data_IF_516986329881
#
_entry.id   IF_516986329881
#
_cell.length_a   1.000
_cell.length_b   1.000
_cell.length_c   1.000
_cell.angle_alpha   90.00
_cell.angle_beta   90.00
_cell.angle_gamma   90.00
#
_symmetry.space_group_name_H-M   'P 1'
#
loop_
_entity.id
_entity.type
_entity.pdbx_description
1 polymer ?
#
# COMPACT_ATOMS: atom_id res chain seq x y z
N UNK A 1 -3.26 2.38 5.79
CA UNK A 1 -2.14 1.54 6.80
C UNK A 1 -2.79 0.46 7.41
N UNK A 2 -2.09 -0.65 6.92
CA UNK A 2 -2.30 -2.38 8.29
C UNK A 2 -1.10 -2.73 8.50
N UNK A 3 -1.69 -3.57 9.88
CA UNK A 3 -0.92 -3.86 10.73
C UNK A 3 -1.02 -5.86 10.53
N UNK A 4 -0.60 -7.15 10.08
CA UNK A 4 -0.82 -8.11 9.71
C UNK A 4 -1.95 -8.64 8.82
N UNK A 5 -2.27 -9.35 8.77
CA UNK A 5 -3.42 -10.03 7.70
C UNK A 5 -2.86 -10.22 6.74
N UNK A 6 -3.72 -10.66 5.75
CA UNK A 6 -3.65 -11.70 4.61
C UNK A 6 -2.66 -10.90 3.26
N UNK A 7 -2.00 -11.28 2.42
CA UNK A 7 -1.32 -11.20 1.32
C UNK A 7 -1.78 -10.76 0.21
N UNK A 8 -3.33 -11.41 -0.06
CA UNK A 8 -4.14 -11.10 -1.27
C UNK A 8 -3.67 -11.73 -2.45
N UNK A 9 -2.33 -12.23 -2.93
CA UNK A 9 -1.80 -12.86 -3.81
C UNK A 9 -0.80 -11.73 -4.27
N UNK A 10 -0.24 -11.31 -3.36
CA UNK A 10 1.30 -10.34 -3.76
C UNK A 10 2.57 -11.04 -3.44
N UNK A 11 2.84 -11.73 -4.50
CA UNK A 11 4.32 -12.53 -4.70
C UNK A 11 5.47 -11.63 -3.38
N UNK A 12 5.48 -10.14 -3.47
CA UNK A 12 6.43 -9.12 -3.31
C UNK A 12 5.97 -9.72 -1.52
N UNK A 13 4.84 -9.60 -1.21
CA UNK A 13 4.82 -9.84 0.42
C UNK A 13 4.79 -11.28 0.81
N UNK A 14 4.93 -12.03 -0.15
CA UNK A 14 4.97 -13.51 0.09
C UNK A 14 6.52 -13.88 0.41
N UNK A 15 7.10 -13.21 -0.64
CA UNK A 15 8.77 -13.12 -0.03
C UNK A 15 9.33 -12.78 1.47
N UNK A 16 8.58 -11.51 1.66
CA UNK A 16 8.78 -10.82 2.70
C UNK A 16 8.44 -11.73 4.00
N UNK A 17 7.27 -12.39 4.19
CA UNK A 17 7.05 -13.14 5.17
C UNK A 17 7.98 -14.30 5.17
N UNK A 18 8.52 -15.02 4.21
CA UNK A 18 9.27 -15.98 3.75
C UNK A 18 10.60 -15.83 4.59
N UNK A 19 10.86 -14.21 4.22
CA UNK A 19 12.51 -14.47 4.89
C UNK A 19 12.31 -13.54 6.40
N UNK A 20 11.11 -13.42 7.08
CA UNK A 20 10.46 -12.92 8.14
C UNK A 20 10.30 -14.21 8.99
N UNK A 21 10.41 -15.46 8.35
CA UNK A 21 10.16 -16.88 8.87
C UNK A 21 8.60 -17.47 9.43
N UNK A 22 8.02 -16.79 8.43
CA UNK A 22 6.54 -17.33 8.18
C UNK A 22 6.01 -15.83 9.18
N UNK A 23 6.39 -14.83 9.87
CA UNK A 23 5.75 -13.61 10.60
C UNK A 23 5.47 -12.43 9.11
N UNK A 24 4.34 -12.62 9.66
CA UNK A 24 3.24 -11.63 9.23
C UNK A 24 2.71 -10.17 9.41
N UNK A 25 3.28 -10.10 11.10
CA UNK A 25 2.74 -9.10 11.99
C UNK A 25 3.56 -7.78 11.89
N UNK A 26 4.09 -7.37 10.61
CA UNK A 26 4.46 -6.18 10.17
C UNK A 26 3.57 -5.07 9.56
N UNK A 27 3.67 -3.71 10.09
CA UNK A 27 2.98 -3.04 9.12
C UNK A 27 3.59 -2.62 7.77
N UNK A 28 2.15 -2.39 7.16
CA UNK A 28 2.17 -2.06 5.79
C UNK A 28 1.45 -0.93 5.23
N UNK A 29 2.16 0.25 4.51
CA UNK A 29 1.26 1.17 4.20
C UNK A 29 0.93 0.12 2.50
N UNK A 30 -0.63 0.89 2.41
CA UNK A 30 -1.18 0.17 0.84
C UNK A 30 -1.86 1.11 0.47
N UNK A 31 -1.03 1.50 -1.14
CA UNK A 31 -1.02 2.54 -2.11
C UNK A 31 -2.20 2.00 -3.04
N UNK A 32 -3.72 2.58 -3.17
CA UNK A 32 -4.30 1.82 -4.04
C UNK A 32 -3.28 2.20 -5.81
N UNK A 33 -3.44 1.49 -6.93
CA UNK A 33 -3.38 2.04 -7.95
C UNK A 33 -4.43 1.66 -9.12
N UNK A 34 -5.44 1.66 -8.49
CA UNK A 34 -7.12 1.32 -9.18
C UNK A 34 -6.49 -0.56 -9.82
N UNK A 35 -8.01 -0.91 -10.13
CA UNK A 35 -8.09 -2.26 -10.87
C UNK A 35 -8.97 -2.20 -11.93
N UNK A 36 -8.60 -3.41 -12.83
CA UNK A 36 -9.16 -3.35 -14.17
C UNK A 36 -10.46 -3.99 -14.38
N UNK A 37 -11.18 -4.31 -13.19
CA UNK A 37 -12.75 -4.96 -13.21
C UNK A 37 -12.33 -6.13 -13.40
N UNK A 38 -11.57 -7.05 -14.34
CA UNK A 38 -11.38 -7.90 -15.10
C UNK A 38 -10.17 -8.55 -13.73
N UNK A 39 -10.14 -9.71 -13.31
CA UNK A 39 -8.52 -10.21 -12.18
C UNK A 39 -7.82 -11.21 -13.04
N UNK A 40 -8.55 -11.30 -14.01
CA UNK A 40 -7.68 -12.10 -15.88
C UNK A 40 -6.73 -10.60 -16.23
N UNK A 41 -6.79 -10.03 -16.24
CA UNK A 41 -6.17 -9.05 -16.53
C UNK A 41 -5.12 -8.34 -15.54
N UNK A 42 -5.39 -8.86 -14.79
CA UNK A 42 -4.91 -7.61 -13.58
C UNK A 42 -3.55 -7.88 -13.47
N UNK A 43 -2.49 -8.79 -13.72
CA UNK A 43 -1.27 -9.46 -14.37
C UNK A 43 -0.44 -8.03 -15.40
N UNK A 44 -1.23 -8.45 -16.33
CA UNK A 44 -1.21 -7.42 -17.47
C UNK A 44 -1.16 -6.05 -17.45
N UNK A 45 -2.06 -5.82 -16.54
CA UNK A 45 -2.57 -4.24 -16.12
C UNK A 45 -1.04 -3.85 -15.01
N UNK A 46 -0.67 -4.54 -13.99
CA UNK A 46 0.10 -4.26 -13.38
C UNK A 46 1.41 -4.43 -14.30
N UNK A 47 1.73 -5.18 -15.37
CA UNK A 47 3.30 -5.05 -15.68
C UNK A 47 3.17 -4.12 -17.02
N UNK A 48 1.85 -3.47 -17.71
CA UNK A 48 1.71 -2.28 -18.39
C UNK A 48 2.96 -1.45 -18.29
N UNK A 49 3.78 -0.92 -19.44
CA UNK A 49 4.83 -0.05 -19.68
C UNK A 49 4.48 1.45 -19.25
N UNK A 50 2.80 1.74 -20.22
CA UNK A 50 2.65 3.24 -19.49
C UNK A 50 1.42 3.14 -18.50
N UNK A 51 0.87 3.79 -17.76
CA UNK A 51 -0.06 3.85 -16.88
C UNK A 51 -0.26 5.24 -17.49
N UNK A 52 -1.98 4.96 -17.71
CA UNK A 52 -2.93 6.14 -18.28
C UNK A 52 -2.77 7.59 -17.30
N UNK A 53 -2.51 8.22 -17.29
CA UNK A 53 -2.71 10.01 -16.74
C UNK A 53 -3.23 9.81 -15.77
N UNK A 54 -4.60 9.64 -15.94
CA UNK A 54 -5.65 9.69 -14.48
C UNK A 54 -5.27 8.76 -13.41
N UNK A 55 -4.79 7.40 -13.68
CA UNK A 55 -4.41 6.35 -12.87
C UNK A 55 -2.99 7.41 -11.84
N UNK A 56 -1.87 8.00 -13.07
CA UNK A 56 -0.64 8.27 -12.54
C UNK A 56 -1.28 9.55 -11.40
N UNK A 57 -1.53 10.29 -11.47
CA UNK A 57 -2.21 11.63 -10.73
C UNK A 57 -3.10 10.71 -9.44
N UNK A 58 -3.80 10.26 -9.69
CA UNK A 58 -4.17 9.36 -8.08
C UNK A 58 -3.48 8.28 -7.36
N UNK A 59 -2.38 7.77 -8.26
CA UNK A 59 -1.45 6.87 -7.36
C UNK A 59 -0.43 8.32 -6.87
N UNK A 60 0.33 9.07 -7.77
CA UNK A 60 0.76 10.18 -7.04
C UNK A 60 0.20 11.26 -5.67
N UNK A 61 -0.66 11.76 -5.84
CA UNK A 61 -1.33 12.20 -5.27
C UNK A 61 -1.65 11.18 -3.14
N UNK A 62 -2.23 9.89 -4.14
CA UNK A 62 -2.20 9.03 -2.78
C UNK A 62 -0.14 8.84 -2.44
N UNK A 63 0.53 8.86 -2.74
CA UNK A 63 1.65 8.62 -2.76
C UNK A 63 3.01 9.68 -1.75
N UNK A 64 2.03 11.02 -1.59
CA UNK A 64 1.99 12.01 -0.62
C UNK A 64 2.21 11.07 0.85
N UNK A 65 3.19 11.34 1.37
CA UNK A 65 3.16 11.26 2.79
C UNK A 65 3.17 12.23 3.77
N UNK A 66 2.10 12.97 4.30
CA UNK A 66 2.10 14.19 4.87
C UNK A 66 3.20 14.06 6.16
N UNK A 67 4.19 14.51 6.59
CA UNK A 67 5.50 15.29 7.82
C UNK A 67 4.83 14.10 9.03
N UNK A 68 3.80 14.55 9.33
CA UNK A 68 2.55 14.57 10.91
C UNK A 68 2.67 12.72 10.77
N UNK A 69 1.76 12.48 9.39
CA UNK A 69 2.08 10.86 10.20
C UNK A 69 2.99 10.00 9.80
N UNK A 70 4.12 10.78 8.88
CA UNK A 70 5.72 9.80 9.05
C UNK A 70 6.18 9.83 10.55
N UNK A 71 6.03 11.41 11.19
CA UNK A 71 6.40 11.59 12.71
C UNK A 71 6.17 10.48 13.37
N UNK A 72 4.47 10.60 13.52
CA UNK A 72 3.83 9.75 14.55
C UNK A 72 3.68 7.90 14.48
N UNK A 73 4.59 7.77 12.50
CA UNK A 73 4.75 6.32 12.31
C UNK A 73 6.39 6.15 13.57
N UNK A 74 7.10 7.00 13.29
CA UNK A 74 8.62 6.91 13.67
C UNK A 74 8.68 7.05 15.35
N UNK A 75 7.45 7.64 15.62
CA UNK A 75 7.10 7.94 17.47
C UNK A 75 6.65 6.60 18.03
N UNK A 76 6.02 5.48 16.91
CA UNK A 76 5.91 4.61 17.83
C UNK A 76 4.62 4.41 17.58
N UNK A 77 3.20 5.66 17.81
CA UNK A 77 2.18 5.94 17.39
C UNK A 77 1.09 5.69 16.68
N UNK A 78 1.11 4.33 16.33
CA UNK A 78 0.28 3.76 15.24
C UNK A 78 -0.87 4.02 15.36
N UNK A 79 -1.66 4.14 16.08
CA UNK A 79 -2.98 4.40 15.82
C UNK A 79 -3.09 5.97 15.56
N UNK A 80 -2.30 7.00 15.63
CA UNK A 80 -2.45 8.12 15.48
C UNK A 80 -1.89 7.77 14.15
N UNK A 81 -1.09 7.58 13.54
CA UNK A 81 -0.37 7.37 12.09
C UNK A 81 -1.28 6.80 11.36
N UNK A 82 -2.08 6.03 11.24
CA UNK A 82 -2.88 5.07 11.18
C UNK A 82 -4.36 6.09 10.86
N UNK A 83 -4.80 6.87 11.78
CA UNK A 83 -5.64 7.52 11.73
C UNK A 83 -5.25 8.69 10.46
N UNK A 84 -4.18 9.55 10.62
CA UNK A 84 -3.90 10.22 9.78
C UNK A 84 -3.53 9.87 8.10
N UNK A 85 -3.12 8.84 8.18
CA UNK A 85 -3.00 7.74 6.81
C UNK A 85 -4.14 7.54 6.05
N UNK A 86 -5.50 7.42 6.76
CA UNK A 86 -6.95 7.27 6.31
C UNK A 86 -7.80 8.53 6.28
N UNK A 87 -7.15 9.50 7.10
CA UNK A 87 -8.35 10.48 7.00
C UNK A 87 -7.65 11.60 5.53
N UNK A 88 -6.47 11.46 5.09
CA UNK A 88 -5.74 12.11 3.93
C UNK A 88 -7.01 11.59 2.35
N UNK A 89 -8.04 12.29 2.77
CA UNK A 89 -8.77 12.24 1.49
C UNK A 89 -9.38 13.56 1.08
N UNK A 90 -8.93 14.21 0.17
CA UNK A 90 -9.12 15.70 -0.07
C UNK A 90 -8.86 15.27 -1.33
#
# INVERSE_FOLDING_TARGET
MKVGGGLNGHRGLESIVQALGGNKDFVRLRVGVGHPGDSRSLSAYLTKHEMPQEEQRLAASSATIETDAFEALLDGEMQRAMGLFHSSRT
#
